data_IF_634033900433
#
_entry.id   IF_634033900433
#
_cell.length_a   1.000
_cell.length_b   1.000
_cell.length_c   1.000
_cell.angle_alpha   90.00
_cell.angle_beta   90.00
_cell.angle_gamma   90.00
#
_symmetry.space_group_name_H-M   'P 1'
#
loop_
_entity.id
_entity.type
_entity.pdbx_description
1 polymer ?
#
# COMPACT_ATOMS: atom_id res chain seq x y z
N UNK A 1 4.11 -14.29 2.99
CA UNK A 1 3.79 -13.95 4.05
C UNK A 1 3.93 -12.12 3.69
N UNK A 2 2.95 -11.60 3.73
CA UNK A 2 2.44 -9.91 3.46
C UNK A 2 4.13 -9.29 3.84
N UNK A 3 4.53 -9.36 5.21
CA UNK A 3 5.35 -8.89 5.82
C UNK A 3 6.83 -8.91 5.25
N UNK A 4 7.06 -9.84 4.53
CA UNK A 4 8.25 -10.21 3.51
C UNK A 4 8.39 -10.13 2.55
N UNK A 5 7.30 -9.06 1.66
CA UNK A 5 7.17 -9.12 0.67
C UNK A 5 7.19 -7.79 0.18
N UNK A 6 6.27 -6.99 1.57
CA UNK A 6 6.46 -5.22 0.85
C UNK A 6 7.75 -4.79 2.22
N UNK A 7 8.07 -3.77 1.24
CA UNK A 7 9.27 -2.79 2.44
C UNK A 7 8.47 -1.00 2.58
N UNK A 8 8.68 -1.18 4.03
CA UNK A 8 7.91 -0.12 4.33
C UNK A 8 8.96 1.19 4.46
N UNK A 9 9.89 2.25 3.61
CA UNK A 9 10.32 3.32 4.26
C UNK A 9 9.94 4.48 4.38
N UNK A 10 10.07 4.22 5.76
CA UNK A 10 9.28 5.64 6.78
C UNK A 10 10.42 7.05 6.32
N UNK A 11 11.36 6.61 6.23
CA UNK A 11 12.30 8.15 6.01
C UNK A 11 12.09 8.44 4.59
N UNK A 12 11.57 8.09 3.70
CA UNK A 12 11.15 7.97 2.39
C UNK A 12 9.29 8.20 1.49
N UNK A 13 9.20 7.65 2.80
CA UNK A 13 7.45 7.84 2.60
C UNK A 13 7.17 6.69 1.63
N UNK A 14 7.73 5.52 1.37
CA UNK A 14 7.83 4.90 0.12
C UNK A 14 7.10 3.54 0.71
N UNK A 15 6.81 2.41 -0.25
CA UNK A 15 5.99 1.37 -0.11
C UNK A 15 6.95 0.24 -1.70
N UNK A 16 7.75 -0.62 -1.17
CA UNK A 16 7.81 -0.88 -2.40
C UNK A 16 7.97 -2.71 -2.40
N UNK A 17 8.15 -3.35 -3.41
CA UNK A 17 8.00 -4.97 -3.14
C UNK A 17 9.42 -5.42 -3.05
N UNK A 18 9.70 -6.20 -2.05
CA UNK A 18 10.67 -6.82 -2.18
C UNK A 18 10.75 -8.18 -3.41
N UNK A 19 12.13 -7.63 -3.93
CA UNK A 19 12.10 -8.96 -5.22
C UNK A 19 12.60 -10.04 -4.61
N UNK A 20 12.85 -10.73 -3.37
CA UNK A 20 13.24 -11.55 -2.76
C UNK A 20 11.96 -12.12 -1.94
N UNK A 21 11.12 -11.69 -1.84
CA UNK A 21 9.40 -12.04 -1.03
C UNK A 21 9.41 -13.72 -1.74
N UNK A 22 8.01 -13.98 -1.64
CA UNK A 22 6.98 -14.97 -2.06
C UNK A 22 6.54 -15.23 -3.27
N UNK A 23 6.52 -14.12 -3.93
CA UNK A 23 6.03 -13.74 -5.47
C UNK A 23 4.57 -13.63 -4.92
N UNK A 24 3.70 -13.87 -4.31
CA UNK A 24 2.92 -13.77 -4.08
C UNK A 24 2.02 -12.43 -4.40
N UNK A 25 0.43 -12.32 -5.00
CA UNK A 25 -0.35 -11.02 -4.95
C UNK A 25 -1.30 -11.27 -3.80
N UNK A 26 -1.84 -10.49 -3.49
CA UNK A 26 -2.44 -9.65 -1.85
C UNK A 26 -3.83 -9.02 -2.18
N UNK A 27 -4.67 -9.27 -1.90
CA UNK A 27 -5.69 -8.64 -1.95
C UNK A 27 -5.46 -7.36 -1.18
N UNK A 28 -6.15 -6.09 -1.72
CA UNK A 28 -6.05 -4.70 -1.50
C UNK A 28 -6.47 -4.22 0.45
N UNK A 29 -7.59 -5.48 0.22
CA UNK A 29 -7.57 -6.06 2.05
C UNK A 29 -6.85 -6.08 3.09
N UNK A 30 -6.14 -7.29 2.51
CA UNK A 30 -4.95 -7.84 3.16
C UNK A 30 -4.12 -6.66 3.13
N UNK A 31 -3.34 -5.75 1.88
CA UNK A 31 -2.33 -4.86 1.64
C UNK A 31 -2.88 -3.92 3.11
N UNK A 32 -4.33 -3.20 3.17
CA UNK A 32 -4.64 -2.54 4.02
C UNK A 32 -4.03 -3.34 5.32
N UNK A 33 -4.82 -4.40 5.34
CA UNK A 33 -4.55 -4.40 6.93
C UNK A 33 -3.10 -4.71 7.37
N UNK A 34 -2.15 -4.91 6.59
CA UNK A 34 -0.74 -5.16 6.85
C UNK A 34 -0.26 -3.92 7.23
N UNK A 35 -0.84 -2.62 6.35
CA UNK A 35 -0.17 -1.51 6.95
C UNK A 35 -0.56 -0.75 8.15
N UNK A 36 -1.75 -1.24 8.31
CA UNK A 36 -2.56 -1.01 9.64
C UNK A 36 -1.50 -1.60 10.77
N UNK A 37 -1.06 -2.53 10.86
CA UNK A 37 -0.63 -3.26 11.71
C UNK A 37 0.96 -3.10 11.79
N UNK A 38 1.27 -2.59 10.56
CA UNK A 38 2.76 -2.06 10.66
C UNK A 38 2.95 -0.71 11.24
N UNK A 39 1.73 0.22 11.32
CA UNK A 39 2.18 1.47 11.91
C UNK A 39 1.09 1.72 13.58
N UNK A 40 0.48 0.53 13.65
CA UNK A 40 0.49 0.78 15.33
C UNK A 40 1.23 -0.09 16.01
N UNK A 41 2.83 -0.21 15.88
CA UNK A 41 3.55 -0.77 16.80
C UNK A 41 4.47 0.27 16.86
N UNK A 42 4.95 0.14 17.82
CA UNK A 42 5.00 1.38 19.41
C UNK A 42 5.99 2.49 18.38
N UNK A 43 7.48 1.33 17.91
CA UNK A 43 8.39 2.43 17.00
C UNK A 43 8.37 3.02 15.87
N UNK A 44 6.71 3.07 14.98
CA UNK A 44 6.06 3.48 14.14
C UNK A 44 4.93 4.70 14.95
N UNK A 45 4.56 4.64 15.67
CA UNK A 45 3.91 5.56 15.99
C UNK A 45 4.19 7.11 15.80
N UNK A 46 5.25 7.53 15.51
CA UNK A 46 5.45 8.12 15.21
C UNK A 46 5.16 8.91 13.83
N UNK A 47 5.11 8.22 13.17
CA UNK A 47 4.32 7.89 11.45
C UNK A 47 3.42 7.93 11.26
N UNK A 48 2.46 9.30 10.70
CA UNK A 48 0.89 9.35 10.06
C UNK A 48 0.63 7.79 9.77
N UNK A 49 -0.19 7.13 9.41
CA UNK A 49 -0.64 5.74 8.82
C UNK A 49 -1.18 6.51 7.70
N UNK A 50 -0.84 6.02 6.53
CA UNK A 50 -0.44 6.21 4.82
C UNK A 50 -1.49 6.20 4.49
N UNK A 51 -3.09 5.41 4.90
CA UNK A 51 -4.10 4.72 4.25
C UNK A 51 -5.41 5.48 4.83
N UNK A 52 -6.02 6.33 4.20
CA UNK A 52 -7.22 6.78 4.92
C UNK A 52 -8.84 5.59 4.16
N UNK A 53 -9.89 5.12 5.07
CA UNK A 53 -10.33 4.38 4.37
C UNK A 53 -11.81 5.49 4.12
N UNK A 54 -12.19 5.54 3.07
CA UNK A 54 -13.87 6.32 2.29
C UNK A 54 -14.73 5.50 2.50
N UNK A 55 -14.59 4.23 1.78
CA UNK A 55 -16.03 3.46 1.96
C UNK A 55 -14.91 1.71 2.36
N UNK A 56 -16.12 0.75 2.32
CA UNK A 56 -15.70 -0.73 2.66
C UNK A 56 -14.68 -1.02 1.32
N UNK A 57 -14.87 -0.58 0.63
CA UNK A 57 -13.95 -0.94 -0.66
C UNK A 57 -13.17 0.13 -1.31
N UNK A 58 -13.28 1.36 -0.68
CA UNK A 58 -12.39 2.19 -1.45
C UNK A 58 -11.09 2.84 -0.29
N UNK A 59 -10.02 2.68 -0.29
CA UNK A 59 -8.55 3.15 0.10
C UNK A 59 -7.92 4.32 -0.67
N UNK A 60 -7.61 5.56 0.61
CA UNK A 60 -6.84 6.47 -0.73
C UNK A 60 -5.60 6.38 0.32
N UNK A 61 -4.38 6.59 -0.38
CA UNK A 61 -2.96 6.41 0.31
C UNK A 61 -2.91 7.97 0.42
N UNK A 62 -2.37 8.49 1.30
CA UNK A 62 -2.08 10.12 1.98
C UNK A 62 -0.94 10.14 2.90
N UNK A 63 -0.65 11.23 3.02
CA UNK A 63 0.41 12.10 4.21
C UNK A 63 1.43 11.43 2.99
N UNK A 64 1.51 12.15 1.99
CA UNK A 64 2.47 11.96 0.91
C UNK A 64 3.47 10.90 0.47
N UNK A 65 2.66 9.62 0.94
CA UNK A 65 3.54 8.34 0.60
C UNK A 65 3.12 7.95 -0.68
N UNK A 66 4.22 6.90 -1.27
CA UNK A 66 4.07 6.63 -2.75
C UNK A 66 4.18 5.35 -2.51
N UNK A 67 3.72 4.61 -3.30
CA UNK A 67 4.12 3.01 -3.83
C UNK A 67 4.30 2.97 -5.02
N UNK A 68 5.61 2.16 -5.13
CA UNK A 68 6.07 2.03 -6.83
C UNK A 68 5.66 0.68 -7.11
N UNK A 69 5.59 0.61 -8.67
CA UNK A 69 4.89 -0.16 -9.83
C UNK A 69 5.32 -1.66 -9.89
N UNK A 70 6.39 -1.92 -8.82
CA UNK A 70 6.84 -3.13 -8.15
C UNK A 70 5.67 -3.93 -7.69
N UNK A 71 5.37 -3.33 -6.48
CA UNK A 71 4.43 -3.50 -4.96
C UNK A 71 3.37 -3.19 -5.86
N UNK A 72 2.81 -2.60 -6.67
CA UNK A 72 1.19 -2.44 -7.19
C UNK A 72 0.91 -3.79 -8.03
N UNK A 73 1.79 -4.24 -8.61
CA UNK A 73 1.50 -5.51 -9.58
C UNK A 73 1.09 -6.95 -8.47
N UNK A 74 2.05 -6.56 -7.15
CA UNK A 74 1.46 -7.61 -6.44
C UNK A 74 0.12 -7.19 -5.29
N UNK A 75 -0.37 -6.48 -6.10
CA UNK A 75 -1.90 -5.80 -5.34
C UNK A 75 -3.11 -5.85 -6.05
N UNK A 76 -3.96 -7.13 -5.89
CA UNK A 76 -5.16 -7.01 -6.72
C UNK A 76 -6.38 -7.41 -5.60
N UNK A 77 -7.62 -7.66 -6.77
CA UNK A 77 -9.25 -7.99 -6.02
C UNK A 77 -9.19 -6.36 -5.30
N UNK A 78 -10.74 -6.38 -5.36
CA UNK A 78 -11.67 -5.23 -4.58
C UNK A 78 -12.21 -4.34 -5.24
N UNK A 79 -13.57 -3.59 -5.11
CA UNK A 79 -13.75 -2.19 -5.71
C UNK A 79 -13.41 -1.19 -5.57
N UNK A 80 -11.71 -1.50 -5.21
CA UNK A 80 -11.10 -1.17 -4.66
C UNK A 80 -10.13 0.72 -5.36
N UNK A 81 -10.32 1.44 -5.17
CA UNK A 81 -9.76 2.34 -6.09
C UNK A 81 -8.68 2.91 -4.62
N UNK A 82 -7.46 2.21 -4.98
CA UNK A 82 -6.52 3.18 -4.44
C UNK A 82 -5.91 4.38 -5.49
N UNK A 83 -6.24 5.56 -4.72
CA UNK A 83 -5.57 6.41 -5.53
C UNK A 83 -4.08 6.81 -4.84
N UNK A 84 -3.13 6.03 -5.45
CA UNK A 84 -1.66 6.25 -5.51
C UNK A 84 -0.95 7.09 -6.10
N UNK A 85 0.02 7.37 -5.64
CA UNK A 85 1.07 8.67 -6.07
C UNK A 85 1.96 8.26 -6.95
N UNK A 86 2.78 8.30 -8.09
CA UNK A 86 3.29 7.30 -8.85
C UNK A 86 4.82 7.70 -8.45
N UNK A 87 5.96 7.62 -8.24
CA UNK A 87 7.35 8.43 -7.60
C UNK A 87 7.50 9.88 -8.20
N UNK A 88 6.72 10.01 -9.58
CA UNK A 88 7.27 11.43 -10.02
C UNK A 88 6.25 12.26 -9.48
N UNK A 89 5.19 11.76 -8.44
CA UNK A 89 4.11 12.57 -7.76
C UNK A 89 2.73 13.08 -8.83
N UNK A 90 2.83 12.70 -9.92
CA UNK A 90 1.90 12.87 -11.26
C UNK A 90 1.27 12.46 -11.30
N UNK A 91 1.21 11.39 -11.44
CA UNK A 91 -0.07 9.68 -11.69
C UNK A 91 -0.80 9.61 -10.23
N UNK A 92 -2.00 9.46 -10.71
CA UNK A 92 -3.09 8.73 -9.86
C UNK A 92 -3.16 7.56 -10.34
N UNK A 93 -3.11 6.59 -10.11
CA UNK A 93 -2.95 5.10 -10.64
C UNK A 93 -4.18 4.49 -10.29
N UNK A 94 -5.58 4.89 -10.48
CA UNK A 94 -6.60 3.76 -9.97
C UNK A 94 -6.65 2.44 -10.42
N UNK A 95 -6.38 1.29 -9.04
CA UNK A 95 -6.87 0.13 -9.63
C UNK A 95 -8.28 -0.13 -9.62
N UNK A 96 -8.79 -1.00 -10.60
CA UNK A 96 -9.81 -1.57 -10.45
C UNK A 96 -9.69 -3.10 -10.67
N UNK A 97 -10.44 -3.66 -9.44
CA UNK A 97 -10.54 -5.19 -9.21
C UNK A 97 -11.78 -5.11 -11.10
N UNK A 98 -11.60 -6.37 -11.37
CA UNK A 98 -13.10 -6.63 -12.16
C UNK A 98 -13.94 -7.83 -11.47
N UNK A 99 -15.01 -7.13 -10.83
CA UNK A 99 -16.24 -8.41 -10.06
C UNK A 99 -15.92 -9.91 -10.60
#
# INVERSE_FOLDING_TARGET
MIDKDFNVDFKNRKISYNPRGSGDTYSTNEFYSFLQEIFSRPQNMNYEIPIEAGSKTKYSLTNEWVIDDGAMRHIEGGDLLLEVRSLDGKKFKVLRGLL
#
